data_IF_068080120987
#
_entry.id   IF_068080120987
#
_cell.length_a   1.000
_cell.length_b   1.000
_cell.length_c   1.000
_cell.angle_alpha   90.00
_cell.angle_beta   90.00
_cell.angle_gamma   90.00
#
_symmetry.space_group_name_H-M   'P 1'
#
loop_
_entity.id
_entity.type
_entity.pdbx_description
1 polymer ?
#
# COMPACT_ATOMS: atom_id res chain seq x y z
N UNK A 1 -20.23 -3.58 12.74
CA UNK A 1 -18.65 -3.08 12.67
C UNK A 1 -17.86 -1.86 11.96
N UNK A 2 -17.65 -1.44 12.95
CA UNK A 2 -16.66 -0.15 12.54
C UNK A 2 -15.33 0.34 12.06
N UNK A 3 -14.66 -0.79 11.86
CA UNK A 3 -12.94 -0.55 11.27
C UNK A 3 -12.80 -0.02 10.03
N UNK A 4 -12.24 0.93 10.13
CA UNK A 4 -11.58 1.83 9.54
C UNK A 4 -9.98 2.04 8.93
N UNK A 5 -9.54 0.86 9.22
CA UNK A 5 -7.67 0.61 9.28
C UNK A 5 -7.88 -0.70 9.06
N UNK A 6 -7.16 -0.96 8.13
CA UNK A 6 -6.96 -2.86 8.13
C UNK A 6 -5.32 -2.61 7.75
N UNK A 7 -4.86 -3.34 8.68
CA UNK A 7 -3.06 -3.96 8.52
C UNK A 7 -2.52 -5.08 7.39
N UNK A 8 -2.22 -4.64 6.07
CA UNK A 8 -1.78 -5.93 5.35
C UNK A 8 -0.07 -5.52 5.08
N UNK A 9 1.11 -6.49 5.99
CA UNK A 9 2.28 -6.94 5.61
C UNK A 9 2.33 -8.00 4.59
N UNK A 10 2.02 -9.39 5.72
CA UNK A 10 2.01 -10.59 5.08
C UNK A 10 2.36 -10.71 3.60
N UNK A 11 1.03 -10.38 3.41
CA UNK A 11 0.58 -10.10 1.65
C UNK A 11 1.51 -9.77 0.88
N UNK A 12 1.79 -8.86 0.97
CA UNK A 12 3.02 -8.24 0.68
C UNK A 12 4.62 -8.44 0.34
N UNK A 13 4.73 -9.27 1.50
CA UNK A 13 5.84 -9.68 1.32
C UNK A 13 5.92 -11.04 0.59
N UNK A 14 4.72 -11.90 0.91
CA UNK A 14 4.89 -12.60 -0.42
C UNK A 14 4.63 -12.57 -1.39
N UNK A 15 4.25 -12.03 -1.87
CA UNK A 15 3.91 -11.61 -3.45
C UNK A 15 5.17 -10.91 -3.91
N UNK A 16 5.38 -10.17 -3.29
CA UNK A 16 6.89 -9.94 -3.49
C UNK A 16 7.76 -10.74 -3.74
N UNK A 17 8.27 -11.66 -2.92
CA UNK A 17 9.42 -12.53 -2.33
C UNK A 17 8.74 -13.73 -3.90
N UNK A 18 7.56 -13.94 -4.01
CA UNK A 18 6.78 -15.16 -4.93
C UNK A 18 7.15 -14.63 -6.59
N UNK A 19 6.94 -12.94 -6.76
CA UNK A 19 7.41 -12.55 -8.17
C UNK A 19 9.16 -12.15 -8.12
N UNK A 20 9.96 -12.20 -7.23
CA UNK A 20 11.00 -12.57 -7.69
C UNK A 20 11.55 -13.83 -7.52
N UNK A 21 10.86 -14.17 -6.96
CA UNK A 21 12.18 -16.22 -7.45
C UNK A 21 11.41 -16.60 -8.63
N UNK A 22 9.92 -16.22 -9.08
CA UNK A 22 9.51 -16.96 -10.76
C UNK A 22 10.56 -16.04 -11.53
N UNK A 23 10.96 -15.13 -11.43
CA UNK A 23 11.85 -13.99 -12.37
C UNK A 23 12.96 -15.11 -12.26
N UNK A 24 13.70 -15.14 -11.19
CA UNK A 24 15.10 -15.99 -11.05
C UNK A 24 14.90 -16.73 -11.77
N UNK A 25 14.09 -17.96 -11.66
CA UNK A 25 13.76 -19.43 -11.77
C UNK A 25 13.30 -19.46 -13.40
N UNK A 26 12.77 -18.42 -13.28
CA UNK A 26 12.41 -18.54 -15.43
C UNK A 26 13.02 -17.76 -16.07
N UNK A 27 14.35 -17.11 -15.79
CA UNK A 27 15.08 -16.09 -16.18
C UNK A 27 16.40 -16.27 -15.66
N UNK A 28 17.26 -17.42 -15.70
CA UNK A 28 18.50 -18.17 -15.34
C UNK A 28 19.48 -16.93 -15.35
N UNK A 29 19.44 -15.86 -16.59
CA UNK A 29 20.68 -15.36 -16.76
C UNK A 29 20.52 -13.99 -16.33
N UNK A 30 19.38 -13.54 -16.20
CA UNK A 30 19.05 -12.31 -15.30
C UNK A 30 19.69 -12.04 -13.89
N UNK A 31 20.55 -11.10 -14.00
CA UNK A 31 20.80 -10.59 -12.60
C UNK A 31 20.77 -9.39 -12.15
N UNK A 32 20.52 -8.21 -13.39
CA UNK A 32 20.05 -7.54 -12.69
C UNK A 32 18.77 -6.99 -11.72
N UNK A 33 19.28 -6.27 -10.31
CA UNK A 33 18.20 -6.27 -9.30
C UNK A 33 17.41 -5.65 -9.69
N UNK A 34 17.58 -4.24 -10.52
CA UNK A 34 16.52 -3.98 -10.92
C UNK A 34 15.30 -4.79 -11.43
N UNK A 35 15.13 -5.49 -12.33
CA UNK A 35 14.11 -6.35 -12.91
C UNK A 35 13.63 -7.10 -12.06
N UNK A 36 14.34 -8.17 -10.77
CA UNK A 36 13.88 -8.76 -9.88
C UNK A 36 12.77 -7.47 -8.84
N UNK A 37 13.58 -6.57 -8.51
CA UNK A 37 12.47 -5.56 -7.54
C UNK A 37 11.55 -4.81 -8.39
N UNK A 38 11.19 -4.70 -9.78
CA UNK A 38 10.34 -4.13 -10.85
C UNK A 38 9.16 -5.36 -10.39
N UNK A 39 9.34 -6.64 -11.02
CA UNK A 39 8.34 -7.81 -10.50
C UNK A 39 8.02 -7.59 -9.46
N UNK A 40 8.50 -7.62 -8.29
CA UNK A 40 8.22 -7.24 -6.72
C UNK A 40 7.18 -6.07 -6.18
N UNK A 41 7.63 -5.24 -7.06
CA UNK A 41 7.18 -3.88 -7.35
C UNK A 41 5.93 -4.35 -7.73
N UNK A 42 5.40 -4.59 -9.04
CA UNK A 42 4.44 -4.53 -9.55
C UNK A 42 3.30 -5.59 -9.07
N UNK A 43 3.91 -6.83 -8.56
CA UNK A 43 3.17 -7.92 -7.70
C UNK A 43 2.14 -7.28 -6.30
N UNK A 44 3.22 -5.99 -5.67
CA UNK A 44 2.30 -5.47 -4.39
C UNK A 44 1.43 -4.71 -4.78
N UNK A 45 1.94 -3.77 -6.14
CA UNK A 45 0.99 -2.83 -6.26
C UNK A 45 -0.39 -3.53 -6.89
N UNK A 46 -0.20 -4.53 -7.66
CA UNK A 46 -1.49 -5.12 -8.00
C UNK A 46 -2.69 -5.86 -6.62
N UNK A 47 -2.01 -6.16 -5.39
CA UNK A 47 -2.64 -6.10 -4.15
C UNK A 47 -2.64 -5.33 -3.62
N UNK A 48 -2.03 -4.17 -3.23
CA UNK A 48 -2.75 -3.17 -2.63
C UNK A 48 -3.72 -2.71 -3.59
N UNK A 49 -4.24 -2.26 -5.27
CA UNK A 49 -4.88 -2.55 -5.91
C UNK A 49 -6.20 -2.98 -5.39
N UNK A 50 -6.03 -4.26 -5.58
CA UNK A 50 -7.59 -5.76 -4.91
C UNK A 50 -7.73 -4.91 -3.32
N UNK A 51 -6.85 -4.75 -2.60
CA UNK A 51 -7.38 -4.35 -1.17
C UNK A 51 -8.01 -2.78 -1.44
N UNK A 52 -7.21 -2.10 -1.90
CA UNK A 52 -7.99 -0.52 -2.02
C UNK A 52 -9.93 -1.04 -2.52
N UNK A 53 -9.93 -1.57 -3.19
CA UNK A 53 -10.95 -2.09 -4.44
C UNK A 53 -12.10 -3.02 -3.41
N UNK A 54 -11.45 -3.74 -2.70
CA UNK A 54 -12.00 -4.38 -1.67
C UNK A 54 -13.07 -3.71 -0.18
N UNK A 55 -12.00 -3.11 0.23
CA UNK A 55 -12.07 -2.36 1.22
C UNK A 55 -12.86 -0.82 0.91
N UNK A 56 -13.43 -0.28 -0.12
CA UNK A 56 -14.14 0.72 -0.30
C UNK A 56 -13.41 2.17 -0.56
N UNK A 57 -12.15 2.06 -1.10
CA UNK A 57 -11.06 3.22 -0.68
C UNK A 57 -11.52 3.46 -1.68
N UNK A 58 -11.53 2.97 -3.31
CA UNK A 58 -11.01 3.43 -4.38
C UNK A 58 -12.28 4.81 -4.39
N UNK A 59 -11.69 5.22 -5.45
CA UNK A 59 -12.62 6.89 -6.11
C UNK A 59 -12.44 7.57 -4.66
N UNK A 60 -12.17 7.54 -3.61
CA UNK A 60 -12.32 8.22 -2.06
C UNK A 60 -11.65 9.27 -1.89
N UNK A 61 -10.20 9.09 -2.53
CA UNK A 61 -9.31 10.42 -2.55
C UNK A 61 -9.97 11.63 -2.72
N UNK A 62 -10.46 11.95 -3.66
CA UNK A 62 -10.73 13.26 -3.91
C UNK A 62 -11.83 14.02 -3.16
N UNK A 63 -12.25 13.22 -2.79
CA UNK A 63 -13.17 14.19 -1.54
C UNK A 63 -12.71 14.40 -0.36
N UNK A 64 -11.57 13.99 0.09
CA UNK A 64 -10.54 14.42 1.19
C UNK A 64 -9.94 16.14 0.95
N UNK A 65 -10.39 17.05 2.12
CA UNK A 65 -9.71 18.18 2.18
C UNK A 65 -8.55 17.96 3.46
N UNK A 66 -7.45 17.74 2.84
CA UNK A 66 -6.40 17.45 3.93
C UNK A 66 -6.19 18.81 4.88
N UNK A 67 -6.59 18.41 5.96
CA UNK A 67 -6.48 19.26 6.81
C UNK A 67 -4.51 19.63 7.71
N UNK A 68 -3.99 20.92 7.62
CA UNK A 68 -2.36 20.88 8.09
C UNK A 68 -2.70 20.45 9.94
N UNK A 69 -1.23 19.62 9.92
CA UNK A 69 -1.22 19.58 11.45
C UNK A 69 -1.72 20.48 12.61
N UNK A 70 -1.34 21.96 12.19
CA UNK A 70 -1.34 23.25 13.28
C UNK A 70 -2.64 23.33 13.30
N UNK A 71 -3.19 23.20 12.22
CA UNK A 71 -5.09 23.19 12.59
C UNK A 71 -5.45 22.27 13.09
N UNK A 72 -5.43 21.20 13.05
CA UNK A 72 -5.68 19.98 13.64
C UNK A 72 -5.24 19.93 15.59
N UNK A 73 -3.79 20.67 15.54
CA UNK A 73 -3.32 20.84 16.93
C UNK A 73 -4.48 22.20 17.95
N UNK A 74 -4.90 23.33 17.23
CA UNK A 74 -5.70 24.34 17.73
C UNK A 74 -7.21 23.64 18.08
N UNK A 75 -7.63 22.70 17.25
CA UNK A 75 -8.52 22.26 16.83
C UNK A 75 -9.27 21.49 18.40
N UNK A 76 -7.81 20.46 18.59
CA UNK A 76 -7.73 19.76 20.38
C UNK A 76 -7.37 20.65 20.51
N UNK A 77 -7.02 21.49 21.29
CA UNK A 77 -7.08 22.49 22.26
C UNK A 77 -8.25 23.29 22.70
N UNK A 78 -8.97 23.77 21.67
CA UNK A 78 -10.35 24.28 21.80
C UNK A 78 -11.14 23.43 22.42
N UNK A 79 -11.27 22.04 22.25
CA UNK A 79 -12.31 21.07 22.27
C UNK A 79 -11.67 20.62 23.94
N UNK A 80 -10.95 21.29 24.06
CA UNK A 80 -9.75 21.15 25.90
C UNK A 80 -10.58 22.14 27.13
N UNK A 81 -12.24 22.95 27.06
CA UNK A 81 -12.49 23.44 27.75
C UNK A 81 -13.84 22.80 28.56
#
# INVERSE_FOLDING_TARGET
SGVRKVNIDTDLRLAMSGAMRRLMATDRKEFDPRKFFKAARDAARDICRERFEAFGCAGRASRIKPLALETLARRYAAHRG
#
